data_IF_142525465015
#
_entry.id   IF_142525465015
#
_cell.length_a   1.000
_cell.length_b   1.000
_cell.length_c   1.000
_cell.angle_alpha   90.00
_cell.angle_beta   90.00
_cell.angle_gamma   90.00
#
_symmetry.space_group_name_H-M   'P 1'
#
loop_
_entity.id
_entity.type
_entity.pdbx_description
1 polymer ?
#
# COMPACT_ATOMS: atom_id res chain seq x y z
N UNK A 1 -54.48 -30.00 24.31
CA UNK A 1 -53.62 -29.72 24.25
C UNK A 1 -51.93 -30.37 23.84
N UNK A 2 -51.95 -29.80 22.66
CA UNK A 2 -50.88 -30.18 21.77
C UNK A 2 -49.72 -29.20 21.79
N UNK A 3 -48.74 -29.61 21.89
CA UNK A 3 -47.67 -28.85 22.46
C UNK A 3 -46.76 -29.16 20.97
N UNK A 4 -46.63 -28.57 20.15
CA UNK A 4 -46.06 -28.33 18.79
C UNK A 4 -44.36 -27.82 19.00
N UNK A 5 -43.78 -28.79 19.29
CA UNK A 5 -42.15 -28.19 18.38
C UNK A 5 -41.84 -27.86 17.58
N UNK A 6 -41.53 -26.50 17.21
CA UNK A 6 -40.96 -26.13 15.73
C UNK A 6 -39.79 -27.22 15.37
N UNK A 7 -39.80 -27.52 13.73
CA UNK A 7 -38.60 -27.74 13.47
C UNK A 7 -37.45 -27.00 13.43
N UNK A 8 -36.50 -26.73 13.99
CA UNK A 8 -35.02 -26.53 14.19
C UNK A 8 -35.10 -26.72 12.71
N UNK A 9 -34.80 -25.57 11.57
CA UNK A 9 -33.78 -26.13 10.32
C UNK A 9 -32.89 -26.37 10.83
N UNK A 10 -32.34 -27.22 10.22
CA UNK A 10 -30.88 -28.03 9.85
C UNK A 10 -30.14 -26.64 8.90
N UNK A 11 -29.83 -25.59 9.73
CA UNK A 11 -28.52 -24.64 9.85
C UNK A 11 -27.23 -26.03 9.28
N UNK A 12 -27.20 -26.07 8.01
CA UNK A 12 -25.45 -26.89 7.45
C UNK A 12 -24.25 -25.32 8.24
N UNK A 13 -23.64 -26.34 9.02
CA UNK A 13 -22.63 -25.87 9.71
C UNK A 13 -21.99 -25.50 8.77
N UNK A 14 -20.91 -24.58 8.33
CA UNK A 14 -20.43 -24.55 7.62
C UNK A 14 -19.22 -25.00 8.22
N UNK A 15 -18.69 -26.29 7.68
CA UNK A 15 -17.33 -26.84 8.69
C UNK A 15 -16.19 -25.83 7.51
N UNK A 16 -15.35 -26.10 7.72
CA UNK A 16 -14.20 -25.37 7.17
C UNK A 16 -12.66 -26.57 7.11
N UNK A 17 -12.08 -26.75 6.12
CA UNK A 17 -11.37 -27.81 6.14
C UNK A 17 -10.02 -26.91 6.87
N UNK A 18 -9.33 -27.58 7.21
CA UNK A 18 -7.71 -26.64 7.66
C UNK A 18 -6.76 -28.21 8.06
N UNK A 19 -5.69 -27.45 7.84
CA UNK A 19 -4.73 -28.60 8.04
C UNK A 19 -3.53 -28.65 9.24
N UNK A 20 -3.72 -29.56 9.91
CA UNK A 20 -3.07 -29.37 11.61
C UNK A 20 -1.51 -29.50 10.96
N UNK A 21 -0.94 -28.62 11.91
CA UNK A 21 0.53 -27.77 11.93
C UNK A 21 1.20 -29.22 12.23
N UNK A 22 1.50 -29.90 12.83
CA UNK A 22 2.34 -31.30 13.42
C UNK A 22 2.70 -32.43 12.23
N UNK A 23 1.48 -32.65 11.87
CA UNK A 23 1.35 -33.75 10.46
C UNK A 23 0.35 -33.45 9.50
N UNK A 24 0.45 -32.24 9.25
CA UNK A 24 -0.29 -31.53 7.66
C UNK A 24 -1.61 -32.58 7.60
N UNK A 25 -2.53 -33.55 8.10
CA UNK A 25 -3.44 -34.21 7.91
C UNK A 25 -3.97 -33.05 8.10
N UNK A 26 -5.51 -33.67 6.79
CA UNK A 26 -6.48 -32.28 6.40
C UNK A 26 -7.68 -32.88 7.95
N UNK A 27 -8.20 -31.75 8.60
CA UNK A 27 -9.43 -31.85 9.64
C UNK A 27 -10.36 -30.70 8.93
N UNK A 28 -11.64 -31.01 9.02
CA UNK A 28 -12.93 -30.48 9.53
C UNK A 28 -12.91 -29.92 10.74
N UNK A 29 -12.98 -28.56 10.57
CA UNK A 29 -13.46 -28.26 12.05
C UNK A 29 -14.87 -26.98 11.89
N UNK A 30 -15.51 -27.49 12.99
CA UNK A 30 -17.03 -26.59 12.89
C UNK A 30 -16.48 -24.59 12.70
N UNK A 31 -17.21 -24.36 12.66
CA UNK A 31 -17.39 -22.67 12.59
C UNK A 31 -17.40 -21.53 14.25
N UNK A 32 -18.02 -23.41 14.98
CA UNK A 32 -18.08 -22.74 16.36
C UNK A 32 -16.79 -22.98 16.62
N UNK A 33 -16.02 -23.88 16.62
CA UNK A 33 -14.69 -23.96 17.10
C UNK A 33 -13.30 -23.30 16.40
N UNK A 34 -13.99 -22.21 15.85
CA UNK A 34 -13.00 -21.44 15.16
C UNK A 34 -12.17 -20.22 16.34
N UNK A 35 -11.05 -20.38 16.51
CA UNK A 35 -10.40 -19.54 17.79
C UNK A 35 -10.31 -20.70 18.67
N UNK A 36 -10.76 -21.59 18.75
CA UNK A 36 -10.58 -22.91 20.10
C UNK A 36 -9.40 -23.39 19.70
N UNK A 37 -8.51 -23.90 21.12
CA UNK A 37 -7.47 -24.77 21.34
C UNK A 37 -8.16 -26.14 20.37
N UNK A 38 -8.37 -27.23 19.40
CA UNK A 38 -8.49 -28.39 19.21
C UNK A 38 -7.59 -29.10 18.83
N UNK A 39 -7.72 -30.54 19.18
CA UNK A 39 -6.94 -31.58 19.39
C UNK A 39 -6.91 -32.42 18.25
N UNK A 40 -5.62 -32.62 17.08
CA UNK A 40 -5.75 -33.15 15.71
C UNK A 40 -5.82 -34.63 16.23
N UNK A 41 -6.86 -35.81 15.12
CA UNK A 41 -7.02 -36.94 15.82
C UNK A 41 -5.84 -38.22 15.26
N UNK A 42 -5.25 -37.04 14.31
CA UNK A 42 -3.96 -38.12 13.53
C UNK A 42 -2.42 -38.54 14.88
N UNK A 43 -2.54 -37.13 15.18
CA UNK A 43 -1.27 -36.94 15.68
C UNK A 43 -0.81 -36.34 17.40
N UNK A 44 -2.59 -36.30 17.82
CA UNK A 44 -2.94 -35.74 19.45
C UNK A 44 -2.36 -34.30 19.72
N UNK A 45 -1.81 -33.63 18.58
CA UNK A 45 -0.90 -32.04 18.61
C UNK A 45 -2.47 -31.33 18.85
N UNK A 46 -2.00 -30.14 19.32
CA UNK A 46 -3.09 -29.15 19.83
C UNK A 46 -2.62 -27.87 19.29
N UNK A 47 -3.79 -27.06 18.51
CA UNK A 47 -3.57 -26.23 17.90
C UNK A 47 -4.58 -25.10 17.86
N UNK A 48 -4.38 -24.09 17.86
CA UNK A 48 -5.68 -23.09 17.69
C UNK A 48 -6.12 -22.95 16.14
N UNK A 49 -7.28 -22.93 16.24
CA UNK A 49 -8.22 -22.76 14.83
C UNK A 49 -7.79 -21.62 14.53
N UNK A 50 -7.90 -21.13 13.06
CA UNK A 50 -7.78 -19.76 12.47
C UNK A 50 -9.55 -19.34 13.03
N UNK A 51 -9.41 -18.18 13.27
CA UNK A 51 -10.61 -17.45 13.55
C UNK A 51 -11.08 -16.75 12.10
N UNK A 52 -12.18 -17.39 11.57
CA UNK A 52 -13.23 -16.96 10.23
C UNK A 52 -12.72 -15.83 10.28
N UNK A 53 -11.90 -15.35 9.11
CA UNK A 53 -11.72 -14.08 9.26
C UNK A 53 -12.70 -13.46 8.43
N UNK A 54 -13.70 -12.77 9.04
CA UNK A 54 -14.69 -11.84 8.61
C UNK A 54 -14.50 -10.93 7.14
N UNK A 55 -14.90 -11.27 6.14
CA UNK A 55 -14.22 -10.69 5.08
C UNK A 55 -14.30 -9.41 5.22
N UNK A 56 -12.68 -8.77 5.14
CA UNK A 56 -12.41 -7.39 6.31
C UNK A 56 -13.74 -6.83 5.51
N UNK A 57 -14.21 -5.98 6.06
CA UNK A 57 -15.39 -5.08 6.36
C UNK A 57 -14.28 -4.13 5.51
N UNK A 58 -14.61 -3.72 4.48
CA UNK A 58 -13.82 -2.45 3.82
C UNK A 58 -13.63 -1.75 4.95
N UNK A 59 -12.61 -1.08 4.79
CA UNK A 59 -11.99 -0.23 6.08
C UNK A 59 -12.90 0.98 5.76
N UNK A 60 -13.21 1.45 6.84
CA UNK A 60 -14.03 3.00 6.62
C UNK A 60 -12.93 3.70 5.47
N UNK A 61 -13.77 4.32 4.61
CA UNK A 61 -13.07 5.07 3.65
C UNK A 61 -12.04 6.51 3.95
N UNK A 62 -11.50 6.68 4.69
CA UNK A 62 -11.53 7.46 5.92
C UNK A 62 -10.01 7.74 6.99
N UNK A 63 -9.29 6.45 6.33
CA UNK A 63 -7.78 6.79 7.22
C UNK A 63 -7.11 6.19 6.34
N UNK A 64 -6.56 6.63 4.85
CA UNK A 64 -5.86 6.75 4.38
C UNK A 64 -4.55 7.20 4.94
N UNK A 65 -3.89 6.73 5.51
CA UNK A 65 -2.39 7.06 6.24
C UNK A 65 -1.90 8.22 5.43
N UNK A 66 -1.88 9.16 6.28
CA UNK A 66 -1.73 10.60 5.95
C UNK A 66 -0.20 10.70 5.79
N UNK A 67 0.22 10.83 4.34
CA UNK A 67 1.61 10.56 3.96
C UNK A 67 2.30 11.75 4.89
N UNK A 68 3.82 11.85 5.06
CA UNK A 68 3.84 12.79 6.18
C UNK A 68 3.92 14.20 5.31
N UNK A 69 4.09 15.46 6.20
CA UNK A 69 3.13 16.75 5.13
C UNK A 69 4.69 17.14 4.61
N UNK A 70 6.02 16.80 4.83
CA UNK A 70 7.43 17.22 4.71
C UNK A 70 7.51 16.60 3.19
N UNK A 71 7.17 15.62 2.84
CA UNK A 71 7.17 14.84 1.99
C UNK A 71 5.98 15.70 0.68
N UNK A 72 5.11 16.03 0.67
CA UNK A 72 4.56 16.53 -0.13
C UNK A 72 5.14 18.37 -0.49
N UNK A 73 5.12 18.70 0.45
CA UNK A 73 6.31 20.11 0.60
C UNK A 73 7.46 20.00 -0.51
N UNK A 74 8.14 19.24 0.24
CA UNK A 74 9.37 18.67 -0.80
C UNK A 74 9.12 18.36 -2.46
N UNK A 75 8.55 17.96 -2.59
CA UNK A 75 7.48 17.03 -4.26
C UNK A 75 7.06 18.45 -4.82
N UNK A 76 6.37 19.52 -4.33
CA UNK A 76 5.79 20.47 -4.91
C UNK A 76 6.86 21.71 -4.85
N UNK A 77 7.46 21.51 -4.50
CA UNK A 77 9.22 22.27 -4.06
C UNK A 77 9.54 22.35 -5.65
N UNK A 78 9.97 20.80 -5.95
CA UNK A 78 10.60 20.36 -7.20
C UNK A 78 10.05 20.76 -8.30
N UNK A 79 9.01 20.10 -8.22
CA UNK A 79 7.62 20.98 -9.09
C UNK A 79 7.99 21.99 -10.24
N UNK A 80 7.85 22.86 -9.06
CA UNK A 80 8.24 24.41 -9.43
C UNK A 80 9.14 25.03 -10.17
N UNK A 81 10.61 24.16 -9.24
CA UNK A 81 11.68 24.64 -9.89
C UNK A 81 12.10 23.47 -11.17
N UNK A 82 11.48 22.59 -11.42
CA UNK A 82 11.67 21.98 -12.42
C UNK A 82 10.88 22.45 -13.77
N UNK A 83 9.37 23.42 -13.95
CA UNK A 83 8.60 23.58 -14.17
C UNK A 83 9.73 25.34 -15.07
N UNK A 84 10.49 26.35 -13.78
CA UNK A 84 11.04 27.27 -14.14
C UNK A 84 12.15 26.57 -14.72
N UNK A 85 13.02 25.53 -14.64
CA UNK A 85 14.20 25.81 -15.30
C UNK A 85 13.60 24.77 -16.66
N UNK A 86 12.59 24.12 -16.96
CA UNK A 86 12.51 23.55 -18.13
C UNK A 86 11.65 24.65 -19.27
N UNK A 87 11.08 25.60 -18.33
CA UNK A 87 11.05 26.46 -18.96
C UNK A 87 12.00 27.53 -19.83
N UNK A 88 12.76 27.80 -18.69
CA UNK A 88 14.16 28.68 -18.78
C UNK A 88 15.27 27.41 -20.20
N UNK A 89 15.35 26.12 -19.98
CA UNK A 89 15.94 25.62 -20.71
C UNK A 89 15.50 25.72 -22.57
N UNK A 90 13.96 25.24 -22.39
CA UNK A 90 13.53 25.66 -23.68
C UNK A 90 13.14 26.67 -24.28
N UNK A 91 13.36 28.16 -23.33
CA UNK A 91 13.57 29.23 -24.04
C UNK A 91 15.09 29.57 -25.23
N UNK A 92 16.05 28.47 -24.86
CA UNK A 92 17.24 28.24 -25.44
C UNK A 92 16.74 27.59 -26.74
N UNK A 93 17.15 27.50 -27.81
CA UNK A 93 16.71 26.51 -29.01
C UNK A 93 17.91 25.19 -28.86
N UNK A 94 18.81 25.12 -28.01
CA UNK A 94 19.30 24.31 -28.30
C UNK A 94 19.14 23.03 -26.58
N UNK A 95 18.73 23.96 -25.91
CA UNK A 95 18.41 23.35 -24.65
C UNK A 95 17.29 22.62 -24.20
N UNK A 96 16.04 22.79 -25.63
CA UNK A 96 15.21 22.33 -25.46
C UNK A 96 14.93 20.24 -25.29
N UNK A 97 16.33 19.92 -25.50
CA UNK A 97 16.56 18.40 -25.23
C UNK A 97 16.98 17.69 -23.83
N UNK A 98 16.90 18.84 -22.95
CA UNK A 98 16.81 19.01 -21.71
C UNK A 98 15.72 19.62 -21.24
N UNK A 99 15.17 20.63 -21.45
CA UNK A 99 14.08 21.17 -21.22
C UNK A 99 12.84 20.24 -21.38
N UNK A 100 12.62 19.40 -22.25
CA UNK A 100 11.38 18.61 -22.23
C UNK A 100 11.51 17.46 -20.77
N UNK A 101 12.39 17.13 -21.19
CA UNK A 101 12.39 16.31 -20.06
C UNK A 101 12.03 16.52 -18.45
N UNK A 102 12.65 17.87 -18.11
CA UNK A 102 12.09 18.53 -17.17
C UNK A 102 10.64 18.89 -16.81
N UNK A 103 9.82 19.68 -18.38
CA UNK A 103 9.05 19.56 -18.27
C UNK A 103 8.08 18.60 -17.96
N UNK A 104 8.37 17.54 -18.24
CA UNK A 104 7.35 16.33 -18.11
C UNK A 104 7.36 15.57 -16.86
N UNK A 105 8.72 16.03 -15.89
CA UNK A 105 8.96 15.45 -14.59
C UNK A 105 7.98 16.99 -13.82
N UNK A 106 7.89 17.98 -14.46
CA UNK A 106 6.77 19.03 -13.38
C UNK A 106 5.39 18.47 -13.71
N UNK A 107 5.45 17.99 -14.59
CA UNK A 107 4.05 17.84 -14.77
C UNK A 107 3.67 16.63 -14.08
N UNK A 108 4.46 15.03 -13.90
CA UNK A 108 4.60 14.51 -13.35
C UNK A 108 4.40 14.63 -11.51
N UNK A 109 5.03 15.61 -11.49
CA UNK A 109 5.23 16.05 -9.60
C UNK A 109 3.89 16.61 -9.50
N UNK A 110 3.44 17.51 -10.32
CA UNK A 110 2.48 18.04 -10.31
C UNK A 110 0.57 17.07 -9.80
N UNK A 111 0.91 15.97 -11.36
CA UNK A 111 -0.54 15.35 -11.53
C UNK A 111 -0.44 14.52 -9.83
N UNK A 112 0.67 14.07 -9.80
CA UNK A 112 0.99 13.12 -8.43
C UNK A 112 0.82 13.50 -7.15
N UNK A 113 1.05 15.38 -6.78
CA UNK A 113 0.53 15.71 -5.51
C UNK A 113 -1.08 15.83 -5.44
N UNK A 114 -1.79 16.55 -7.14
CA UNK A 114 -3.23 16.18 -7.01
C UNK A 114 -4.02 15.00 -6.61
N UNK A 115 -3.12 13.17 -7.25
CA UNK A 115 -3.16 12.06 -7.01
C UNK A 115 -2.95 11.26 -5.14
N UNK A 116 -2.10 11.48 -4.60
CA UNK A 116 -1.84 11.54 -3.72
C UNK A 116 -2.79 11.58 -2.40
N UNK A 117 -4.25 11.88 -2.50
CA UNK A 117 -4.87 12.26 -1.74
C UNK A 117 -6.21 10.92 -2.09
N UNK A 118 -5.71 10.29 -3.01
CA UNK A 118 -6.77 9.18 -3.27
C UNK A 118 -5.90 7.53 -3.38
N UNK A 119 -4.29 8.00 -3.11
CA UNK A 119 -3.84 6.84 -3.53
C UNK A 119 -4.11 5.64 -2.37
N UNK A 120 -3.94 4.67 -2.23
CA UNK A 120 -2.76 3.35 -1.51
C UNK A 120 -1.59 4.08 -0.69
N UNK A 121 -1.26 4.34 0.35
CA UNK A 121 0.01 4.22 1.34
C UNK A 121 1.26 3.68 -0.36
N UNK A 122 0.68 2.61 -0.22
CA UNK A 122 1.93 1.52 -0.99
C UNK A 122 1.93 1.58 -2.32
N UNK A 123 0.83 2.06 -3.06
CA UNK A 123 0.81 2.76 -4.57
C UNK A 123 1.78 4.15 -4.49
N UNK A 124 1.03 4.85 -3.28
CA UNK A 124 2.04 6.31 -3.57
C UNK A 124 3.79 6.28 -3.34
N UNK A 125 4.07 5.13 -2.53
CA UNK A 125 5.09 4.69 -2.07
C UNK A 125 6.00 4.39 -3.71
N UNK A 126 5.12 3.61 -4.16
CA UNK A 126 6.49 3.07 -5.30
C UNK A 126 6.53 3.99 -6.38
N UNK A 127 5.18 4.81 -6.54
CA UNK A 127 5.63 5.78 -7.28
C UNK A 127 6.23 7.35 -7.06
N UNK A 128 6.61 7.34 -5.21
CA UNK A 128 7.37 8.48 -5.07
C UNK A 128 8.90 7.82 -5.20
N UNK A 129 8.98 6.25 -5.21
CA UNK A 129 10.47 6.03 -5.39
C UNK A 129 11.24 6.42 -6.91
N UNK A 130 9.86 6.15 -8.03
CA UNK A 130 10.01 6.35 -8.88
C UNK A 130 10.40 7.93 -9.53
N UNK A 131 9.43 8.84 -8.81
CA UNK A 131 9.73 10.34 -9.27
C UNK A 131 11.11 10.40 -8.65
N UNK A 132 11.61 10.09 -7.74
CA UNK A 132 12.70 10.17 -6.91
C UNK A 132 13.92 9.92 -7.85
N UNK A 133 13.58 8.47 -8.35
CA UNK A 133 15.33 8.35 -9.09
C UNK A 133 14.75 8.86 -10.43
N UNK A 134 13.77 9.22 -11.10
CA UNK A 134 13.75 10.60 -12.29
C UNK A 134 14.18 11.64 -11.94
N UNK A 135 13.88 12.44 -10.56
CA UNK A 135 14.58 13.29 -10.31
C UNK A 135 15.95 13.64 -9.90
N UNK A 136 16.44 12.56 -9.42
CA UNK A 136 18.61 12.39 -9.21
C UNK A 136 18.98 11.85 -10.58
N UNK A 137 18.03 11.54 -11.79
CA UNK A 137 18.55 11.62 -13.32
C UNK A 137 18.25 12.96 -13.46
N UNK A 138 17.20 13.57 -13.81
CA UNK A 138 17.17 14.73 -14.35
C UNK A 138 17.94 15.83 -13.48
N UNK A 139 18.35 15.37 -12.21
CA UNK A 139 19.02 16.66 -11.29
C UNK A 139 20.41 16.53 -11.42
N UNK A 140 21.08 16.57 -12.04
CA UNK A 140 22.55 16.20 -12.83
C UNK A 140 22.30 17.47 -13.58
N UNK A 141 21.66 17.69 -14.15
CA UNK A 141 21.19 19.66 -15.07
C UNK A 141 20.43 20.47 -13.93
N UNK A 142 20.06 20.32 -12.75
CA UNK A 142 18.99 20.80 -11.67
C UNK A 142 19.37 20.42 -10.39
N UNK A 143 20.14 21.08 -9.85
CA UNK A 143 20.80 20.62 -8.54
C UNK A 143 19.75 20.80 -7.66
N UNK A 144 18.76 21.33 -7.30
CA UNK A 144 17.78 21.71 -6.29
C UNK A 144 16.50 20.08 -6.62
N UNK A 145 16.88 19.66 -7.90
CA UNK A 145 15.59 18.53 -8.03
C UNK A 145 16.55 17.50 -7.65
N UNK A 146 18.08 17.68 -7.38
CA UNK A 146 18.68 16.48 -7.27
C UNK A 146 18.65 15.92 -5.28
N UNK A 147 18.73 17.18 -4.99
CA UNK A 147 18.52 17.64 -3.30
C UNK A 147 17.25 16.93 -2.76
N UNK A 148 16.20 17.64 -3.42
CA UNK A 148 14.84 16.87 -3.62
C UNK A 148 14.82 15.28 -3.41
N UNK A 149 15.47 14.81 -4.86
CA UNK A 149 15.21 13.20 -4.93
C UNK A 149 15.49 12.86 -3.68
N UNK A 150 16.73 12.93 -3.40
CA UNK A 150 17.69 12.12 -1.79
C UNK A 150 16.73 12.77 -0.83
N UNK A 151 15.92 13.50 -0.59
CA UNK A 151 15.00 13.55 0.71
C UNK A 151 14.35 12.86 0.65
N UNK A 152 13.42 12.89 -0.84
CA UNK A 152 12.11 11.75 -0.92
C UNK A 152 12.48 9.99 -0.47
N UNK A 153 13.78 10.17 -1.20
CA UNK A 153 14.21 8.18 -1.31
C UNK A 153 15.11 8.42 0.35
N UNK A 154 15.20 9.32 1.39
CA UNK A 154 15.85 9.18 2.48
C UNK A 154 14.56 9.01 3.56
N UNK A 155 13.47 9.40 3.46
CA UNK A 155 12.28 9.60 3.64
C UNK A 155 11.48 8.00 3.66
N UNK A 156 11.59 7.87 2.75
CA UNK A 156 11.19 6.54 2.00
C UNK A 156 12.13 5.32 2.42
N UNK A 157 12.94 5.51 2.86
CA UNK A 157 14.17 4.40 3.50
C UNK A 157 13.78 4.30 4.98
N UNK A 158 13.58 5.89 5.57
CA UNK A 158 13.49 5.62 7.19
C UNK A 158 12.42 5.09 7.77
N UNK A 159 10.67 4.91 6.85
CA UNK A 159 9.79 4.27 7.28
C UNK A 159 9.72 2.54 6.41
N UNK A 160 10.72 1.84 6.57
CA UNK A 160 10.84 0.36 6.24
C UNK A 160 11.78 -0.25 7.63
N UNK A 161 12.25 0.79 8.56
CA UNK A 161 12.62 0.35 9.98
C UNK A 161 11.83 0.39 11.15
N UNK A 162 10.59 0.84 10.57
CA UNK A 162 9.28 0.55 12.01
C UNK A 162 8.45 -0.23 11.57
#
# INVERSE_FOLDING_TARGET
>A
MASGKPPFDSVEAHATTVYCPHCSAELLVQAQQAGDVVSCPHCNGRFQSPLPQAPAAFPPAGFGGQLHPGVKISVLISGIFNLLAGMFWISTVCGAFIGIPQLVLAIFELVYIAQVDRMSLQDARSQAQLLAVFQIISGMFNLVSLVCGILILAFASSERSV
#
